data_IF_402693006887
#
_entry.id   IF_402693006887
#
_cell.length_a   1.000
_cell.length_b   1.000
_cell.length_c   1.000
_cell.angle_alpha   90.00
_cell.angle_beta   90.00
_cell.angle_gamma   90.00
#
_symmetry.space_group_name_H-M   'P 1'
#
loop_
_entity.id
_entity.type
_entity.pdbx_description
1 polymer ?
#
# COMPACT_ATOMS: atom_id res chain seq x y z
N UNK A 1 0.59 -8.63 -3.23
CA UNK A 1 1.34 -7.71 -2.78
C UNK A 1 0.28 -6.62 -2.85
N UNK A 2 -0.68 -6.06 -1.61
CA UNK A 2 -1.88 -5.95 -1.88
C UNK A 2 -1.79 -3.78 -2.08
N UNK A 3 -1.37 -3.89 -3.23
CA UNK A 3 -1.39 -2.86 -3.99
C UNK A 3 -2.72 -1.51 -3.63
N UNK A 4 -3.69 -2.07 -4.10
CA UNK A 4 -4.88 -1.43 -3.69
C UNK A 4 -5.04 -0.53 -2.38
N UNK A 5 -5.03 -1.52 -1.26
CA UNK A 5 -5.12 -1.29 0.21
C UNK A 5 -4.63 -0.23 0.46
N UNK A 6 -3.48 -0.87 0.52
CA UNK A 6 -2.17 0.15 0.99
C UNK A 6 -2.21 1.79 0.50
N UNK A 7 -2.24 1.65 -1.29
CA UNK A 7 -2.39 3.10 -1.76
C UNK A 7 -3.90 3.43 -1.10
N UNK A 8 -5.10 2.96 -0.88
CA UNK A 8 -5.93 3.38 -0.68
C UNK A 8 -6.02 4.13 1.21
N UNK A 9 -5.23 3.65 1.54
CA UNK A 9 -4.93 4.05 2.64
C UNK A 9 -4.27 5.20 3.11
N UNK A 10 -3.28 5.01 2.39
CA UNK A 10 -2.21 6.48 2.14
C UNK A 10 -2.62 7.36 1.80
N UNK A 11 -3.55 7.19 0.43
CA UNK A 11 -4.30 8.54 0.04
C UNK A 11 -5.54 9.07 1.12
N UNK A 12 -5.72 8.49 1.52
CA UNK A 12 -6.91 8.66 2.67
C UNK A 12 -6.32 9.59 4.02
N UNK A 13 -5.23 8.81 4.41
CA UNK A 13 -4.42 9.72 5.61
C UNK A 13 -3.60 10.93 5.14
N UNK A 14 -2.90 10.76 4.17
CA UNK A 14 -1.63 11.53 3.87
C UNK A 14 -2.63 12.62 2.94
N UNK A 15 -3.60 12.02 2.01
CA UNK A 15 -3.70 12.92 0.36
C UNK A 15 -2.79 12.98 -0.52
N UNK A 16 -1.62 12.37 -0.34
CA UNK A 16 -0.76 12.07 -1.74
C UNK A 16 0.39 11.23 -0.96
N UNK A 17 1.18 10.55 -1.99
CA UNK A 17 2.21 9.91 -1.79
C UNK A 17 3.05 10.38 -1.43
N UNK A 18 3.65 11.66 -1.95
CA UNK A 18 4.73 12.29 -1.51
C UNK A 18 4.52 12.92 -0.15
N UNK A 19 3.46 13.53 0.24
CA UNK A 19 3.48 13.39 1.87
C UNK A 19 3.42 12.26 2.82
N UNK A 20 3.22 11.08 2.39
CA UNK A 20 3.63 10.00 2.97
C UNK A 20 5.13 9.94 3.27
N UNK A 21 5.88 10.13 1.73
CA UNK A 21 7.01 9.83 1.65
C UNK A 21 7.94 10.87 2.83
N UNK A 22 7.63 11.82 2.76
CA UNK A 22 8.08 12.92 3.71
C UNK A 22 7.57 12.82 5.27
N UNK A 23 6.89 11.86 5.77
CA UNK A 23 5.97 11.70 6.96
C UNK A 23 7.34 10.39 7.26
N UNK A 24 7.81 9.17 6.50
CA UNK A 24 8.34 8.16 6.72
C UNK A 24 9.64 8.52 6.71
N UNK A 25 9.99 9.44 5.77
CA UNK A 25 11.65 10.03 5.80
C UNK A 25 12.22 8.83 4.33
N UNK A 26 11.73 8.78 3.71
CA UNK A 26 12.13 7.89 2.44
C UNK A 26 12.32 8.80 1.32
N UNK A 27 12.52 8.34 0.09
CA UNK A 27 12.48 8.95 -1.07
C UNK A 27 11.21 8.53 -1.62
N UNK A 28 10.73 9.85 -2.62
CA UNK A 28 9.63 9.87 -2.95
C UNK A 28 9.57 8.51 -4.26
N UNK A 29 10.44 8.68 -4.71
CA UNK A 29 10.74 6.99 -5.89
C UNK A 29 10.26 5.77 -4.80
N UNK A 30 10.99 5.49 -4.06
CA UNK A 30 11.08 4.44 -3.05
C UNK A 30 9.55 4.04 -2.73
N UNK A 31 9.14 5.28 -2.06
CA UNK A 31 7.54 5.19 -1.68
C UNK A 31 6.51 5.27 -2.58
N UNK A 32 6.61 5.24 -3.46
CA UNK A 32 5.81 5.24 -4.96
C UNK A 32 5.89 3.85 -5.25
N UNK A 33 6.76 3.29 -5.34
CA UNK A 33 7.02 1.86 -5.89
C UNK A 33 6.80 0.59 -5.06
N UNK A 34 7.14 1.53 -3.66
CA UNK A 34 6.28 0.12 -2.45
C UNK A 34 4.37 0.31 -2.71
N UNK A 35 4.01 1.58 -2.66
CA UNK A 35 2.62 2.25 -2.43
C UNK A 35 1.64 1.50 -3.82
N UNK A 36 2.47 1.61 -4.70
CA UNK A 36 1.77 1.01 -5.95
C UNK A 36 2.04 -0.50 -6.20
N UNK A 37 2.77 -1.21 -5.38
CA UNK A 37 2.95 -2.29 -5.16
C UNK A 37 3.99 -3.51 -6.20
N UNK A 38 5.20 -1.83 -7.19
CA UNK A 38 5.81 -2.43 -7.83
C UNK A 38 6.97 -3.01 -7.14
N UNK A 39 7.39 -2.70 -5.96
CA UNK A 39 8.31 -3.16 -5.08
C UNK A 39 7.90 -3.69 -3.36
N UNK A 40 8.58 -4.83 -3.18
CA UNK A 40 8.05 -5.20 -2.42
C UNK A 40 8.42 -4.66 -0.98
N UNK A 41 8.12 -4.68 0.16
CA UNK A 41 9.03 -3.96 1.24
C UNK A 41 9.48 -4.73 2.04
N UNK A 42 10.15 -5.04 2.74
CA UNK A 42 11.19 -5.87 3.42
C UNK A 42 10.11 -5.66 4.81
N UNK A 43 10.83 -6.42 6.09
CA UNK A 43 10.19 -6.37 7.42
C UNK A 43 10.06 -5.27 8.12
N UNK A 44 11.49 -4.96 8.20
CA UNK A 44 11.65 -3.38 8.80
C UNK A 44 10.79 -2.03 7.99
N UNK A 45 10.67 -2.54 6.65
CA UNK A 45 9.77 -1.06 5.78
C UNK A 45 8.29 -1.50 6.28
N UNK A 46 8.20 -2.68 6.53
CA UNK A 46 6.78 -2.97 6.73
C UNK A 46 6.28 -2.18 8.28
N UNK A 47 7.09 -2.18 9.02
CA UNK A 47 6.67 -1.55 10.48
C UNK A 47 7.23 -0.25 10.65
N UNK A 48 7.83 0.34 10.01
CA UNK A 48 7.79 1.36 9.77
C UNK A 48 6.82 2.23 9.21
N UNK A 49 6.03 1.91 8.14
CA UNK A 49 4.97 1.76 7.44
C UNK A 49 3.67 2.07 8.61
N UNK A 50 3.28 0.88 8.62
CA UNK A 50 2.55 0.24 10.27
C UNK A 50 2.65 1.46 11.06
N UNK A 51 3.48 2.22 11.71
CA UNK A 51 3.82 2.80 12.49
C UNK A 51 3.35 4.20 12.16
N UNK A 52 3.58 4.63 10.76
CA UNK A 52 3.66 5.99 9.88
C UNK A 52 1.95 6.29 9.77
N UNK A 53 1.48 5.00 9.52
CA UNK A 53 0.21 5.07 9.05
C UNK A 53 -0.84 5.24 10.45
N UNK A 54 0.16 4.74 11.59
CA UNK A 54 -0.73 4.87 12.90
C UNK A 54 -2.05 3.41 12.83
N UNK A 55 -1.47 2.32 12.20
CA UNK A 55 -2.21 0.48 12.43
C UNK A 55 -1.28 -0.10 13.94
N UNK A 56 -2.54 0.37 14.64
CA UNK A 56 -2.04 -0.66 15.75
C UNK A 56 -3.19 -1.75 15.72
N UNK A 57 -4.33 -2.21 15.31
CA UNK A 57 -5.09 -3.62 15.00
C UNK A 57 -4.13 -4.46 14.33
N UNK A 58 -4.46 -5.37 14.71
CA UNK A 58 -3.38 -6.26 13.63
C UNK A 58 -4.35 -6.73 12.65
N UNK A 59 -5.54 -6.78 12.93
CA UNK A 59 -6.94 -7.47 11.87
C UNK A 59 -6.47 -5.86 10.66
N UNK A 60 -6.29 -5.02 11.04
CA UNK A 60 -5.96 -3.64 9.71
C UNK A 60 -4.40 -3.88 9.24
N UNK A 61 -3.70 -4.28 9.76
CA UNK A 61 -2.13 -4.96 9.33
C UNK A 61 -2.39 -5.61 8.37
N UNK A 62 -2.61 -6.83 9.08
CA UNK A 62 -3.58 -7.92 8.03
C UNK A 62 -4.54 -7.63 6.61
N UNK A 63 -5.42 -6.60 6.97
CA UNK A 63 -6.38 -6.05 5.58
C UNK A 63 -5.29 -5.45 4.40
N UNK A 64 -4.15 -4.32 5.41
CA UNK A 64 -3.72 -3.53 4.68
C UNK A 64 -2.49 -4.16 3.69
N UNK A 65 -1.34 -4.85 4.12
CA UNK A 65 -0.30 -5.33 3.56
C UNK A 65 -0.57 -6.38 3.07
N UNK A 66 -1.64 -7.48 3.59
CA UNK A 66 -1.85 -9.14 2.91
C UNK A 66 -3.18 -9.21 2.55
N UNK A 67 -3.89 -8.66 2.53
CA UNK A 67 -5.19 -8.90 2.12
C UNK A 67 -5.02 -8.50 0.59
N UNK A 68 -4.93 -9.34 -0.36
CA UNK A 68 -5.36 -8.96 -1.34
C UNK A 68 -6.50 -8.44 -2.27
N UNK A 69 -7.03 -7.43 -2.40
CA UNK A 69 -7.94 -7.71 -3.24
C UNK A 69 -8.02 -7.96 -5.32
N UNK A 70 -7.21 -9.25 -5.19
CA UNK A 70 -7.44 -9.03 -6.75
C UNK A 70 -9.11 -9.86 -6.63
N UNK A 71 -10.27 -8.91 -6.83
CA UNK A 71 -10.93 -9.32 -7.82
C UNK A 71 -10.11 -9.24 -9.51
N UNK A 72 -9.60 -10.59 -9.76
CA UNK A 72 -9.35 -10.35 -10.97
C UNK A 72 -10.54 -10.46 -11.72
N UNK A 73 -10.86 -9.64 -12.30
CA UNK A 73 -11.60 -9.31 -13.27
C UNK A 73 -10.98 -10.63 -14.42
N UNK A 74 -11.59 -12.14 -14.03
CA UNK A 74 -11.54 -13.12 -15.28
C UNK A 74 -11.92 -12.25 -16.67
N UNK A 75 -10.76 -11.86 -17.73
CA UNK A 75 -11.26 -11.33 -18.83
C UNK A 75 -12.66 -11.35 -19.17
N UNK A 76 -13.74 -10.39 -19.23
CA UNK A 76 -14.84 -10.37 -20.60
C UNK A 76 -14.10 -10.54 -21.55
N UNK A 77 -13.87 -11.95 -22.23
CA UNK A 77 -13.52 -11.44 -23.64
C UNK A 77 -15.43 -11.37 -23.99
N UNK A 78 -15.48 -10.11 -24.18
CA UNK A 78 -16.84 -10.17 -25.12
C UNK A 78 -15.81 -9.25 -26.49
N UNK A 79 -15.70 -10.21 -27.45
CA UNK A 79 -15.17 -10.04 -28.77
C UNK A 79 -16.40 -10.63 -29.70
N UNK A 80 -17.66 -9.89 -30.18
CA UNK A 80 -18.24 -9.89 -30.98
C UNK A 80 -18.98 -11.87 -31.30
#
# INVERSE_FOLDING_TARGET
MAGNVLRGTVYEKFGSCSKFAKAIGWSGRKTCDIVNGRQIPNATEISQMAETLCINEPEEFLRVFFCDSKTTKCGQSQTA
#
